data_IF_722093915808
#
_entry.id   IF_722093915808
#
_cell.length_a   1.000
_cell.length_b   1.000
_cell.length_c   1.000
_cell.angle_alpha   90.00
_cell.angle_beta   90.00
_cell.angle_gamma   90.00
#
_symmetry.space_group_name_H-M   'P 1'
#
loop_
_entity.id
_entity.type
_entity.pdbx_description
1 polymer ?
#
# COMPACT_ATOMS: atom_id res chain seq x y z
N UNK A 1 -51.48 -4.45 12.45
CA UNK A 1 -50.40 -5.42 12.60
C UNK A 1 -49.40 -5.35 11.18
N UNK A 2 -50.15 -5.91 9.92
CA UNK A 2 -49.76 -5.91 9.00
C UNK A 2 -48.95 -4.47 8.42
N UNK A 3 -49.85 -3.83 8.20
CA UNK A 3 -49.35 -2.30 7.76
C UNK A 3 -47.92 -1.81 8.62
N UNK A 4 -47.78 -1.69 9.48
CA UNK A 4 -46.84 -1.74 10.68
C UNK A 4 -45.67 -2.24 10.07
N UNK A 5 -45.34 -3.47 9.99
CA UNK A 5 -44.40 -4.71 9.41
C UNK A 5 -44.28 -4.42 8.05
N UNK A 6 -44.98 -3.95 7.24
CA UNK A 6 -44.66 -3.78 5.78
C UNK A 6 -44.19 -2.30 5.75
N UNK A 7 -43.89 -1.27 6.69
CA UNK A 7 -43.90 -0.01 6.74
C UNK A 7 -42.27 -0.10 7.26
N UNK A 8 -41.94 -0.86 8.62
CA UNK A 8 -40.76 -1.44 9.10
C UNK A 8 -39.52 -2.05 7.77
N UNK A 9 -39.84 -2.84 7.47
CA UNK A 9 -39.41 -3.69 5.97
C UNK A 9 -39.01 -2.33 5.32
N UNK A 10 -40.22 -2.07 4.86
CA UNK A 10 -39.67 -0.56 3.82
C UNK A 10 -38.34 0.18 4.16
N UNK A 11 -38.90 0.86 5.44
CA UNK A 11 -37.51 1.50 5.90
C UNK A 11 -36.73 0.95 5.93
N UNK A 12 -36.29 -0.24 6.18
CA UNK A 12 -35.27 -0.84 6.35
C UNK A 12 -34.60 -1.05 5.39
N UNK A 13 -35.25 -1.61 4.30
CA UNK A 13 -34.75 -1.76 2.85
C UNK A 13 -34.27 -0.32 2.24
N UNK A 14 -35.23 0.32 2.80
CA UNK A 14 -34.55 1.77 1.54
C UNK A 14 -33.50 2.53 2.70
N UNK A 15 -33.20 1.93 4.07
CA UNK A 15 -32.05 2.65 5.00
C UNK A 15 -30.56 2.03 4.46
N UNK A 16 -30.99 0.43 4.26
CA UNK A 16 -29.85 -0.73 3.79
C UNK A 16 -29.44 0.21 1.86
N UNK A 17 -30.37 0.40 1.68
CA UNK A 17 -30.11 0.74 0.01
C UNK A 17 -29.35 2.44 0.33
N UNK A 18 -30.03 3.16 0.74
CA UNK A 18 -28.73 4.77 0.87
C UNK A 18 -27.78 4.07 1.83
N UNK A 19 -27.69 3.72 2.65
CA UNK A 19 -26.35 3.29 3.32
C UNK A 19 -25.34 2.62 2.35
N UNK A 20 -25.85 1.68 1.38
CA UNK A 20 -24.97 0.75 0.24
C UNK A 20 -24.45 1.86 -0.56
N UNK A 21 -25.24 3.07 -0.91
CA UNK A 21 -25.08 3.89 -1.60
C UNK A 21 -24.16 4.86 -0.99
N UNK A 22 -24.17 5.42 0.17
CA UNK A 22 -23.40 6.51 1.24
C UNK A 22 -21.84 5.58 1.16
N UNK A 23 -21.61 4.22 1.33
CA UNK A 23 -20.55 3.42 1.24
C UNK A 23 -19.71 3.34 0.04
N UNK A 24 -20.64 3.18 -1.10
CA UNK A 24 -19.71 3.34 -2.45
C UNK A 24 -19.01 4.73 -2.74
N UNK A 25 -20.21 5.90 -2.73
CA UNK A 25 -19.57 7.08 -2.54
C UNK A 25 -18.47 7.32 -2.27
N UNK A 26 -18.18 7.03 -0.60
CA UNK A 26 -17.31 7.21 -0.10
C UNK A 26 -15.81 7.14 -0.24
N UNK A 27 -15.94 5.61 -0.58
CA UNK A 27 -14.48 5.22 -0.74
C UNK A 27 -14.16 5.70 -2.30
N UNK A 28 -14.81 6.29 -3.38
CA UNK A 28 -14.36 6.73 -4.71
C UNK A 28 -13.91 7.95 -4.32
N UNK A 29 -14.37 8.72 -3.40
CA UNK A 29 -14.10 10.22 -2.80
C UNK A 29 -12.72 9.95 -2.37
N UNK A 30 -12.29 8.94 -1.36
CA UNK A 30 -11.32 8.98 -0.76
C UNK A 30 -10.63 8.23 -1.70
N UNK A 31 -10.49 7.83 -2.92
CA UNK A 31 -9.72 7.15 -3.85
C UNK A 31 -9.07 8.11 -4.80
N UNK A 32 -10.49 9.25 -4.94
CA UNK A 32 -9.87 10.51 -6.02
C UNK A 32 -8.77 11.39 -5.10
N UNK A 33 -9.04 11.52 -3.93
CA UNK A 33 -7.65 12.33 -3.08
C UNK A 33 -6.56 11.40 -2.89
N UNK A 34 -6.50 10.27 -3.06
CA UNK A 34 -4.92 9.26 -3.01
C UNK A 34 -4.30 9.66 -3.89
N UNK A 35 -2.97 10.16 -3.11
CA UNK A 35 -1.82 10.57 -3.92
C UNK A 35 -1.91 12.02 -4.66
N UNK A 36 -2.93 12.84 -4.00
CA UNK A 36 -2.85 14.10 -4.28
C UNK A 36 -2.22 14.75 -3.38
N UNK A 37 -1.26 16.06 -3.53
CA UNK A 37 -0.71 16.94 -2.66
C UNK A 37 -1.51 17.11 -1.34
N UNK A 38 -0.63 17.66 -0.75
CA UNK A 38 -1.27 18.41 0.52
C UNK A 38 -1.39 20.11 0.39
N UNK A 39 -2.80 20.36 0.52
CA UNK A 39 -3.29 21.59 0.77
C UNK A 39 -1.92 22.87 1.18
N UNK A 40 -1.57 22.10 2.20
CA UNK A 40 -0.47 22.69 3.00
C UNK A 40 1.13 22.49 2.44
N UNK A 41 1.78 23.37 3.03
CA UNK A 41 3.19 22.68 2.65
C UNK A 41 3.56 21.25 3.37
N UNK A 42 4.36 21.05 2.59
CA UNK A 42 5.32 19.61 3.35
C UNK A 42 5.49 19.73 4.32
N UNK A 43 5.79 18.63 5.11
CA UNK A 43 6.26 18.25 6.76
C UNK A 43 8.10 18.15 6.33
N UNK A 44 8.48 19.21 6.97
CA UNK A 44 9.66 19.46 7.39
C UNK A 44 10.85 17.92 7.51
N UNK A 45 10.54 17.61 8.84
CA UNK A 45 10.94 15.65 9.24
C UNK A 45 10.52 14.67 7.64
N UNK A 46 11.45 13.99 8.58
CA UNK A 46 11.47 12.79 7.56
C UNK A 46 10.17 11.96 7.92
N UNK A 47 9.72 10.99 6.74
CA UNK A 47 9.03 9.89 7.13
C UNK A 47 9.86 8.48 6.65
N UNK A 48 10.04 7.45 7.52
CA UNK A 48 10.96 6.38 7.12
C UNK A 48 9.89 4.99 7.39
N UNK A 49 10.20 4.57 6.53
CA UNK A 49 9.52 3.44 5.86
C UNK A 49 10.55 2.20 5.63
N UNK A 50 10.07 1.22 6.75
CA UNK A 50 10.84 -0.18 7.14
C UNK A 50 10.05 -1.27 6.55
N UNK A 51 11.15 -1.77 5.08
CA UNK A 51 10.85 -2.44 4.39
C UNK A 51 9.91 -2.15 2.77
N UNK A 52 10.37 -2.70 1.81
CA UNK A 52 10.04 -2.33 0.76
C UNK A 52 9.06 -3.17 -0.08
N UNK A 53 8.30 -4.23 0.63
CA UNK A 53 7.33 -5.07 0.16
C UNK A 53 5.88 -4.12 -0.43
N UNK A 54 4.94 -4.62 -1.16
CA UNK A 54 4.06 -3.54 -1.37
C UNK A 54 2.94 -2.81 -0.85
N UNK A 55 3.16 -3.11 0.73
CA UNK A 55 2.62 -1.78 1.66
C UNK A 55 3.71 -0.45 1.65
N UNK A 56 4.58 -0.73 1.73
CA UNK A 56 5.75 -0.46 2.02
C UNK A 56 6.04 0.96 0.87
N UNK A 57 5.76 -0.17 -0.41
CA UNK A 57 6.45 0.75 -1.60
C UNK A 57 5.20 2.24 -1.76
N UNK A 58 3.80 1.65 -1.67
CA UNK A 58 2.84 2.06 -1.36
C UNK A 58 2.92 3.62 -0.23
N UNK A 59 3.05 3.31 0.74
CA UNK A 59 3.57 4.32 1.68
C UNK A 59 5.05 4.97 1.28
N UNK A 60 5.95 4.26 0.68
CA UNK A 60 6.74 5.45 0.12
C UNK A 60 6.20 6.60 -0.97
N UNK A 61 5.28 6.10 -1.66
CA UNK A 61 4.55 7.26 -2.92
C UNK A 61 3.97 8.26 -2.24
N UNK A 62 3.30 7.18 -0.93
CA UNK A 62 2.28 8.46 -0.43
C UNK A 62 2.86 9.44 0.24
N UNK A 63 3.81 8.70 1.22
CA UNK A 63 4.28 9.81 1.46
C UNK A 63 5.35 11.11 1.01
N UNK A 64 5.76 10.92 -0.17
CA UNK A 64 5.91 11.39 -1.42
C UNK A 64 5.38 12.66 -1.50
N UNK A 65 4.43 12.71 -1.35
CA UNK A 65 3.64 13.93 -1.60
C UNK A 65 3.10 14.51 -0.10
N UNK A 66 3.39 14.11 0.73
CA UNK A 66 3.26 14.69 2.75
C UNK A 66 4.69 15.78 3.20
N UNK A 67 5.31 14.82 2.70
CA UNK A 67 7.10 15.09 3.61
C UNK A 67 7.97 15.40 2.84
N UNK A 68 8.89 16.29 3.16
CA UNK A 68 10.08 17.17 2.30
C UNK A 68 11.14 15.71 2.26
N UNK A 69 10.99 14.69 3.11
CA UNK A 69 12.58 13.92 3.69
C UNK A 69 11.55 12.51 2.78
N UNK A 70 11.76 11.38 2.50
CA UNK A 70 11.17 10.18 2.52
C UNK A 70 12.42 8.98 2.40
N UNK A 71 12.06 8.27 3.63
CA UNK A 71 13.65 7.26 3.50
C UNK A 71 12.86 5.75 3.28
N UNK A 72 13.40 5.38 2.51
CA UNK A 72 12.57 3.77 2.28
C UNK A 72 13.73 2.68 2.91
N UNK A 73 13.54 1.75 3.49
CA UNK A 73 14.91 1.15 3.91
C UNK A 73 14.72 -0.52 3.91
N UNK A 74 15.30 -0.92 2.41
CA UNK A 74 15.00 -2.55 2.39
C UNK A 74 15.99 -3.09 2.40
N UNK A 75 16.43 -4.51 2.56
CA UNK A 75 17.99 -5.38 2.51
C UNK A 75 17.77 -5.94 1.16
N UNK A 76 16.81 -5.93 0.65
CA UNK A 76 16.82 -6.58 -1.06
C UNK A 76 15.68 -5.96 -2.16
N UNK A 77 16.34 -4.23 -2.17
CA UNK A 77 15.74 -3.45 -2.74
C UNK A 77 16.22 -3.52 -4.22
N UNK A 78 17.64 -3.50 -4.66
CA UNK A 78 17.51 -3.46 -5.61
C UNK A 78 18.05 -4.89 -6.43
N UNK A 79 17.67 -6.24 -5.61
CA UNK A 79 17.74 -7.23 -6.34
C UNK A 79 16.05 -7.78 -6.89
N UNK A 80 15.17 -7.37 -5.73
CA UNK A 80 13.52 -7.14 -6.51
C UNK A 80 13.44 -6.80 -7.26
N UNK A 81 14.03 -5.47 -7.82
CA UNK A 81 14.03 -3.92 -8.47
C UNK A 81 14.62 -4.76 -10.39
N UNK A 82 15.97 -5.50 -9.64
CA UNK A 82 15.80 -6.83 -11.03
C UNK A 82 15.44 -8.08 -11.09
N UNK A 83 14.27 -8.21 -10.51
CA UNK A 83 13.39 -9.16 -10.68
C UNK A 83 14.19 -10.75 -10.07
N UNK A 84 14.76 -10.34 -9.26
CA UNK A 84 15.60 -11.60 -8.39
C UNK A 84 14.24 -11.35 -7.15
N UNK A 85 14.23 -12.87 -6.29
CA UNK A 85 13.38 -13.12 -5.26
C UNK A 85 13.57 -12.80 -3.77
N UNK A 86 12.81 -12.05 -2.82
CA UNK A 86 13.09 -11.70 -2.21
C UNK A 86 13.37 -12.80 -0.83
N UNK A 87 14.64 -13.18 -0.11
CA UNK A 87 15.07 -14.49 0.75
C UNK A 87 13.86 -14.17 2.01
N UNK A 88 13.40 -12.67 2.58
CA UNK A 88 12.35 -12.58 3.61
C UNK A 88 11.27 -12.78 3.79
N UNK A 89 10.86 -12.88 2.27
CA UNK A 89 9.42 -12.95 2.11
C UNK A 89 8.95 -14.77 1.98
N UNK A 90 8.59 -14.79 3.00
CA UNK A 90 7.56 -16.33 3.13
C UNK A 90 6.73 -16.46 1.63
N UNK A 91 5.75 -15.84 1.33
CA UNK A 91 5.08 -15.58 -0.02
C UNK A 91 5.47 -15.28 -1.34
N UNK A 92 6.58 -15.25 -1.26
CA UNK A 92 7.18 -14.51 -2.88
C UNK A 92 6.64 -15.07 -3.72
N UNK A 93 6.82 -16.20 -3.96
CA UNK A 93 6.19 -17.12 -5.32
C UNK A 93 4.39 -17.37 -5.51
N UNK A 94 3.55 -16.69 -4.33
CA UNK A 94 2.37 -17.17 -4.35
C UNK A 94 1.71 -15.88 -5.23
N UNK A 95 0.79 -16.73 -5.46
CA UNK A 95 -0.64 -16.01 -6.67
C UNK A 95 -1.17 -15.12 -5.88
N UNK A 96 -1.60 -13.60 -6.02
CA UNK A 96 -2.76 -13.07 -5.06
C UNK A 96 -3.45 -12.23 -6.09
N UNK A 97 -4.49 -12.34 -5.73
CA UNK A 97 -6.15 -11.82 -6.66
C UNK A 97 -6.01 -10.60 -5.68
N UNK A 98 -5.57 -9.44 -6.11
CA UNK A 98 -5.93 -8.06 -5.52
C UNK A 98 -7.42 -7.87 -6.05
N UNK A 99 -8.18 -6.96 -5.37
CA UNK A 99 -9.73 -6.19 -5.22
C UNK A 99 -8.90 -5.15 -6.47
N UNK A 100 -10.55 -4.60 -7.13
CA UNK A 100 -10.49 -3.48 -8.02
C UNK A 100 -10.20 -2.47 -6.81
N UNK A 101 -10.46 -2.19 -5.45
CA UNK A 101 -9.91 -1.05 -5.01
C UNK A 101 -7.98 -0.84 -5.12
N UNK A 102 -7.74 -1.94 -4.82
CA UNK A 102 -6.33 -2.16 -4.99
C UNK A 102 -5.79 -1.49 -6.65
N UNK A 103 -6.50 -1.90 -7.62
CA UNK A 103 -5.94 -1.27 -8.68
C UNK A 103 -6.65 -0.03 -9.10
N UNK A 104 -7.71 0.27 -8.86
CA UNK A 104 -8.14 1.86 -8.59
C UNK A 104 -6.66 2.76 -7.79
N UNK A 105 -6.57 2.22 -6.63
CA UNK A 105 -5.41 2.56 -5.66
C UNK A 105 -3.90 2.91 -6.67
N UNK A 106 -3.64 2.06 -7.27
CA UNK A 106 -2.14 2.01 -7.76
C UNK A 106 -2.57 2.16 -9.23
N UNK A 107 -3.77 3.10 -9.70
CA UNK A 107 -3.87 3.59 -11.16
C UNK A 107 -4.06 4.87 -10.36
N UNK A 108 -4.47 5.68 -9.45
CA UNK A 108 -4.34 7.23 -8.77
C UNK A 108 -3.16 7.54 -8.65
N UNK A 109 -2.21 6.25 -7.63
CA UNK A 109 -0.79 6.98 -7.39
C UNK A 109 0.21 6.14 -8.91
N UNK A 110 0.16 6.11 -9.50
CA UNK A 110 0.90 5.63 -10.65
C UNK A 110 -0.21 5.72 -12.09
N UNK A 111 -0.55 6.66 -12.51
CA UNK A 111 -1.42 6.90 -13.69
C UNK A 111 -1.06 5.64 -15.28
N UNK A 112 0.23 5.74 -15.10
CA UNK A 112 1.21 4.84 -15.79
C UNK A 112 0.57 3.09 -15.90
N UNK A 113 0.11 2.82 -14.58
CA UNK A 113 0.48 1.35 -13.57
C UNK A 113 -0.26 0.72 -14.72
N UNK A 114 -1.69 0.73 -14.73
CA UNK A 114 -2.43 -0.18 -16.28
C UNK A 114 -1.96 -0.59 -17.33
N UNK A 115 -0.85 0.57 -18.11
CA UNK A 115 -0.46 0.41 -18.88
C UNK A 115 0.77 -0.74 -19.43
N UNK A 116 1.77 -0.04 -17.76
CA UNK A 116 2.76 -1.19 -17.64
C UNK A 116 2.76 -2.53 -17.11
N UNK A 117 1.45 -2.98 -16.02
CA UNK A 117 1.08 -3.90 -15.79
C UNK A 117 0.57 -4.85 -17.12
N UNK A 118 0.18 -4.44 -18.06
CA UNK A 118 -0.50 -5.18 -19.31
C UNK A 118 0.38 -5.68 -19.95
N UNK A 119 2.03 -4.44 -20.04
CA UNK A 119 2.91 -4.80 -20.93
C UNK A 119 3.54 -6.22 -20.56
N UNK A 120 3.67 -6.37 -18.95
CA UNK A 120 4.41 -7.62 -18.00
C UNK A 120 3.45 -8.67 -18.38
N UNK A 121 1.95 -8.59 -19.03
CA UNK A 121 1.53 -9.57 -19.16
C UNK A 121 -0.05 -9.57 -18.25
N UNK A 122 -0.06 -8.64 -17.65
CA UNK A 122 -1.59 -8.51 -16.72
C UNK A 122 -2.50 -8.30 -17.69
N UNK A 123 -3.44 -9.51 -18.06
CA UNK A 123 -4.64 -9.08 -18.75
C UNK A 123 -5.98 -8.61 -17.69
N UNK A 124 -6.42 -7.39 -18.08
CA UNK A 124 -7.63 -7.04 -17.47
C UNK A 124 -8.16 -8.38 -17.33
N UNK A 125 -8.38 -8.78 -15.95
CA UNK A 125 -9.68 -9.81 -15.44
C UNK A 125 -10.39 -9.18 -14.92
N UNK A 126 -11.45 -8.50 -15.97
CA UNK A 126 -13.08 -8.49 -15.89
C UNK A 126 -13.51 -9.36 -15.13
N UNK A 127 -13.91 -9.42 -13.80
CA UNK A 127 -14.86 -11.07 -13.55
C UNK A 127 -16.01 -10.51 -14.05
N UNK A 128 -16.06 -10.80 -15.09
CA UNK A 128 -17.32 -11.22 -15.94
C UNK A 128 -18.04 -12.82 -15.33
N UNK A 129 -17.63 -13.39 -14.99
CA UNK A 129 -17.25 -14.77 -14.72
C UNK A 129 -16.89 -14.97 -13.65
N UNK A 130 -17.23 -14.49 -12.06
CA UNK A 130 -16.94 -15.61 -10.99
C UNK A 130 -18.46 -16.22 -11.22
N UNK A 131 -18.49 -16.88 -11.36
CA UNK A 131 -19.77 -17.74 -10.95
C UNK A 131 -20.17 -18.23 -9.41
N UNK A 132 -19.92 -16.85 -8.23
CA UNK A 132 -20.73 -17.51 -7.25
C UNK A 132 -21.65 -18.29 -7.20
N UNK A 133 -21.61 -19.43 -6.86
CA UNK A 133 -22.97 -20.30 -6.90
C UNK A 133 -22.96 -20.28 -5.64
N UNK A 134 -24.15 -19.63 -4.98
CA UNK A 134 -24.85 -20.51 -3.50
C UNK A 134 -25.34 -21.03 -3.28
N UNK A 135 -25.52 -22.54 -3.24
CA UNK A 135 -26.39 -23.79 -2.90
C UNK A 135 -26.45 -24.03 -4.74
N UNK A 136 -25.94 -23.88 -5.42
CA UNK A 136 -25.92 -24.30 -7.10
C UNK A 136 -26.22 -23.39 -7.64
N UNK A 137 -27.09 -22.51 -6.91
CA UNK A 137 -27.67 -21.32 -7.56
C UNK A 137 -26.60 -19.76 -7.95
N UNK A 138 -26.68 -19.78 -9.09
CA UNK A 138 -25.49 -17.97 -9.64
C UNK A 138 -26.35 -16.81 -8.85
N UNK A 139 -25.76 -16.19 -8.07
CA UNK A 139 -25.58 -15.25 -7.54
C UNK A 139 -24.90 -13.91 -8.26
N UNK A 140 -25.37 -13.16 -8.79
CA UNK A 140 -25.15 -12.28 -9.61
C UNK A 140 -24.10 -11.19 -8.71
N UNK A 141 -22.89 -11.31 -8.63
CA UNK A 141 -21.47 -10.01 -8.36
C UNK A 141 -22.45 -8.97 -8.42
N UNK A 142 -22.44 -7.63 -7.52
CA UNK A 142 -22.40 -6.46 -7.66
C UNK A 142 -21.70 -5.75 -8.83
N UNK A 143 -20.26 -6.29 -8.56
CA UNK A 143 -18.94 -5.68 -9.19
C UNK A 143 -18.65 -6.67 -10.61
N UNK A 144 -19.60 -7.37 -11.32
CA UNK A 144 -19.76 -8.24 -11.97
C UNK A 144 -19.30 -6.86 -13.56
N UNK A 145 -18.19 -7.28 -14.34
CA UNK A 145 -18.37 -6.58 -15.15
C UNK A 145 -17.46 -4.92 -14.86
N UNK A 146 -17.86 -4.67 -13.88
CA UNK A 146 -17.60 -3.36 -13.55
C UNK A 146 -16.07 -2.70 -13.01
N UNK A 147 -15.50 -3.48 -12.63
CA UNK A 147 -14.21 -3.50 -11.73
C UNK A 147 -12.96 -4.53 -12.45
N UNK A 148 -12.07 -4.22 -12.46
CA UNK A 148 -10.91 -5.42 -13.29
C UNK A 148 -10.65 -5.61 -11.92
N UNK A 149 -9.68 -6.47 -11.81
CA UNK A 149 -9.11 -7.77 -10.63
C UNK A 149 -7.80 -7.73 -11.04
N UNK A 150 -6.69 -8.20 -10.41
CA UNK A 150 -5.29 -8.25 -10.43
C UNK A 150 -4.68 -9.69 -9.90
N UNK A 151 -4.34 -10.34 -10.84
CA UNK A 151 -4.15 -11.56 -10.73
C UNK A 151 -2.08 -11.49 -10.95
N UNK A 152 -1.63 -11.22 -9.73
CA UNK A 152 0.06 -11.68 -10.36
C UNK A 152 0.29 -12.48 -9.02
N UNK A 153 1.64 -13.01 -9.76
CA UNK A 153 2.40 -13.35 -8.16
C UNK A 153 3.38 -12.29 -7.03
N UNK A 154 3.29 -12.70 -6.20
CA UNK A 154 3.61 -11.25 -5.65
C UNK A 154 5.18 -10.66 -5.81
N UNK A 155 5.89 -11.59 -6.29
CA UNK A 155 7.35 -11.36 -6.65
C UNK A 155 7.13 -10.16 -8.37
N UNK A 156 6.16 -10.70 -9.31
CA UNK A 156 6.09 -9.98 -10.69
C UNK A 156 5.57 -8.40 -9.98
N UNK A 157 4.42 -8.69 -8.69
CA UNK A 157 3.69 -7.36 -9.05
C UNK A 157 5.23 -6.10 -7.96
N UNK A 158 5.57 -6.99 -6.88
CA UNK A 158 6.77 -6.31 -6.17
C UNK A 158 7.67 -5.62 -7.25
N UNK A 159 8.72 -6.37 -8.18
CA UNK A 159 9.11 -5.91 -9.50
C UNK A 159 8.24 -4.74 -10.18
N UNK A 160 7.14 -5.32 -10.32
CA UNK A 160 6.58 -3.65 -11.21
C UNK A 160 6.30 -2.58 -10.21
N UNK A 161 6.00 -2.16 -9.14
CA UNK A 161 6.04 -1.81 -8.01
C UNK A 161 7.91 -1.11 -7.75
N UNK A 162 8.45 -1.45 -8.00
CA UNK A 162 10.13 -1.00 -7.43
C UNK A 162 9.85 -0.46 -8.58
N UNK A 163 9.87 -0.79 -9.98
CA UNK A 163 10.39 0.32 -10.99
C UNK A 163 9.23 1.22 -11.36
N UNK A 164 8.26 1.17 -10.83
CA UNK A 164 7.39 2.61 -10.69
C UNK A 164 7.65 3.93 -10.11
N UNK A 165 8.09 2.87 -8.83
CA UNK A 165 8.69 3.60 -7.46
C UNK A 165 10.13 4.61 -8.21
N UNK A 166 11.03 3.93 -8.67
CA UNK A 166 11.81 4.61 -9.17
C UNK A 166 11.98 5.13 -10.40
N UNK A 167 11.43 4.89 -11.55
CA UNK A 167 11.34 5.14 -12.67
C UNK A 167 10.65 6.21 -13.39
N UNK A 168 8.81 6.20 -12.70
CA UNK A 168 7.82 7.12 -12.86
C UNK A 168 8.28 8.27 -12.03
N UNK A 169 8.85 8.14 -11.08
CA UNK A 169 8.88 9.74 -10.21
C UNK A 169 9.57 10.41 -10.91
N UNK A 170 8.44 11.85 -10.54
CA UNK A 170 9.31 13.51 -11.08
C UNK A 170 10.62 13.79 -10.08
N UNK A 171 11.61 14.26 -11.02
CA UNK A 171 13.11 14.38 -11.16
C UNK A 171 13.15 15.37 -9.40
N UNK A 172 11.73 15.99 -8.86
CA UNK A 172 11.57 16.68 -7.25
C UNK A 172 11.14 15.52 -6.56
N UNK A 173 10.61 14.48 -6.93
CA UNK A 173 10.34 13.56 -6.12
C UNK A 173 11.73 12.47 -5.81
N UNK A 174 12.25 12.12 -6.68
CA UNK A 174 13.39 11.45 -6.99
C UNK A 174 14.72 11.75 -5.86
N UNK A 175 14.56 13.32 -6.07
CA UNK A 175 15.60 14.08 -4.81
C UNK A 175 15.30 14.19 -3.03
N UNK A 176 14.24 13.98 -3.69
CA UNK A 176 13.20 13.07 -1.95
C UNK A 176 13.29 12.06 -1.28
N UNK A 177 13.37 11.26 -2.14
CA UNK A 177 13.12 9.72 -1.62
C UNK A 177 14.82 8.77 -1.45
N UNK A 178 14.92 8.75 -0.34
CA UNK A 178 16.15 8.09 -0.49
C UNK A 178 16.36 6.42 0.08
N UNK A 179 16.56 5.46 -0.92
CA UNK A 179 16.69 4.27 -0.39
C UNK A 179 17.83 3.74 -0.09
N UNK A 180 18.09 2.94 1.54
CA UNK A 180 18.76 2.52 1.68
C UNK A 180 18.52 1.10 2.24
N UNK A 181 19.74 0.19 1.28
CA UNK A 181 19.75 -1.38 0.99
C UNK A 181 20.15 -1.86 2.60
N UNK A 182 19.38 -2.11 3.44
CA UNK A 182 19.73 -2.85 4.68
C UNK A 182 19.26 -3.13 6.19
N UNK A 183 19.40 -3.36 6.96
CA UNK A 183 18.37 -3.79 7.73
C UNK A 183 17.89 -2.87 9.14
N UNK A 184 16.89 -2.71 9.55
CA UNK A 184 16.84 -1.79 10.42
C UNK A 184 16.79 -2.62 12.08
N UNK A 185 17.70 -2.24 12.55
CA UNK A 185 18.19 -3.15 14.03
C UNK A 185 17.13 -2.58 15.29
N UNK A 186 17.11 -0.88 15.51
CA UNK A 186 16.65 -0.83 16.63
C UNK A 186 15.65 0.67 16.37
N UNK A 187 15.07 1.59 17.92
CA UNK A 187 14.91 2.51 17.55
C UNK A 187 15.55 3.42 18.77
N UNK A 188 15.61 4.70 18.80
CA UNK A 188 15.96 5.30 19.72
C UNK A 188 14.71 6.35 20.13
N UNK A 189 14.19 6.30 21.64
CA UNK A 189 12.97 6.71 21.73
C UNK A 189 13.38 7.71 23.03
N UNK A 190 12.80 9.09 23.28
CA UNK A 190 12.69 9.83 24.46
C UNK A 190 12.15 8.89 25.57
N UNK A 191 12.59 9.53 26.69
CA UNK A 191 12.96 8.56 27.55
C UNK A 191 11.85 8.24 28.28
N UNK A 192 10.67 9.16 27.75
CA UNK A 192 9.33 9.05 28.10
C UNK A 192 8.72 7.71 27.48
N UNK A 193 9.24 7.58 26.15
CA UNK A 193 9.12 6.32 25.14
C UNK A 193 7.60 6.83 24.63
N UNK A 194 7.44 8.29 24.10
CA UNK A 194 6.55 8.64 23.60
C UNK A 194 6.77 8.92 21.75
N UNK A 195 7.97 9.17 21.93
CA UNK A 195 8.50 10.13 20.65
C UNK A 195 9.30 9.08 20.09
N UNK A 196 10.11 8.82 19.08
CA UNK A 196 11.16 8.10 18.34
C UNK A 196 11.96 9.36 18.08
N UNK A 197 12.81 9.12 18.51
CA UNK A 197 14.33 10.60 18.62
C UNK A 197 15.16 9.74 16.98
N UNK A 198 15.34 8.44 16.78
CA UNK A 198 16.19 7.90 15.80
C UNK A 198 15.82 6.81 15.54
N UNK A 199 15.98 6.08 13.75
CA UNK A 199 16.22 4.87 13.81
C UNK A 199 17.44 4.44 13.22
N UNK A 200 18.21 3.27 14.06
CA UNK A 200 19.57 3.25 13.82
C UNK A 200 19.26 1.12 13.08
N UNK A 201 20.29 0.92 12.13
CA UNK A 201 20.35 -0.10 11.24
C UNK A 201 21.84 -0.31 10.74
N UNK A 202 22.20 -1.15 10.04
CA UNK A 202 22.87 -1.99 9.28
C UNK A 202 22.47 -2.30 7.47
N UNK A 203 23.66 -1.46 6.60
CA UNK A 203 23.13 -1.75 6.01
C UNK A 203 24.15 -3.33 4.94
N UNK A 204 23.85 -3.06 3.84
CA UNK A 204 24.21 -4.94 3.06
C UNK A 204 25.76 -4.62 2.86
N UNK A 205 26.38 -3.19 2.96
CA UNK A 205 27.79 -3.32 2.98
C UNK A 205 28.82 -3.21 4.46
N UNK A 206 27.40 -3.77 5.22
CA UNK A 206 28.08 -3.97 6.96
C UNK A 206 28.24 -2.73 7.86
N UNK A 207 27.73 -1.52 6.88
CA UNK A 207 28.20 -0.18 8.02
C UNK A 207 27.06 0.02 8.38
N UNK A 208 26.88 0.91 9.56
CA UNK A 208 25.60 1.24 10.35
C UNK A 208 25.40 2.83 9.70
N UNK A 209 24.14 2.35 10.04
CA UNK A 209 23.55 3.67 9.87
C UNK A 209 22.88 4.25 10.72
N UNK A 210 22.09 5.79 11.03
CA UNK A 210 21.61 6.44 12.09
C UNK A 210 20.65 7.43 11.39
N UNK A 211 18.67 7.72 11.53
CA UNK A 211 18.69 8.82 11.26
C UNK A 211 17.73 9.17 12.54
N UNK A 212 17.80 10.74 12.08
CA UNK A 212 17.52 11.61 13.08
C UNK A 212 16.07 12.29 12.38
N UNK A 213 15.59 13.25 13.10
CA UNK A 213 14.52 14.33 12.74
C UNK A 213 13.63 13.50 11.82
N UNK A 214 12.90 12.51 13.01
CA UNK A 214 11.81 11.50 11.73
C UNK A 214 10.21 12.07 12.88
N UNK A 215 9.18 12.46 11.78
CA UNK A 215 7.66 12.72 12.30
C UNK A 215 6.98 11.23 12.18
N UNK A 216 7.74 10.44 11.24
CA UNK A 216 6.50 9.40 10.97
C UNK A 216 7.73 7.71 11.01
N UNK A 217 7.25 7.07 11.28
CA UNK A 217 7.74 5.58 11.06
C UNK A 217 6.72 4.16 10.61
N UNK A 218 6.91 4.32 9.62
CA UNK A 218 5.67 2.76 9.38
C UNK A 218 6.76 1.65 9.06
N UNK A 219 6.74 0.64 9.66
CA UNK A 219 6.96 -0.63 9.79
C UNK A 219 5.79 -2.26 9.88
N UNK A 220 6.42 -3.02 8.85
CA UNK A 220 5.08 -4.15 9.17
C UNK A 220 5.94 -5.11 10.54
N UNK A 221 7.35 -4.65 10.45
CA UNK A 221 7.99 -6.07 10.97
C UNK A 221 9.04 -5.31 12.01
N UNK A 222 9.06 -4.21 12.71
CA UNK A 222 9.79 -4.09 13.96
C UNK A 222 9.47 -4.06 15.09
N UNK A 223 10.00 -5.44 15.47
CA UNK A 223 9.73 -6.31 16.83
C UNK A 223 10.64 -5.27 17.34
N UNK A 224 9.39 -4.67 18.45
CA UNK A 224 10.03 -3.84 19.77
C UNK A 224 11.50 -4.44 20.44
N UNK A 225 12.51 -4.31 20.40
CA UNK A 225 13.17 -4.81 21.23
C UNK A 225 12.59 -5.03 22.58
N UNK A 226 12.70 -6.61 23.27
CA UNK A 226 12.22 -6.66 24.41
C UNK A 226 13.26 -6.34 25.09
N UNK A 227 12.95 -4.57 26.42
CA UNK A 227 13.79 -4.11 26.96
C UNK A 227 14.51 -5.06 27.86
N UNK A 228 15.34 -6.05 27.45
CA UNK A 228 16.22 -6.51 28.43
C UNK A 228 17.08 -5.46 29.23
N UNK A 229 16.03 -4.67 30.43
CA UNK A 229 16.77 -4.00 31.39
C UNK A 229 17.71 -4.48 31.99
N UNK A 230 19.05 -4.37 31.30
CA UNK A 230 20.18 -4.32 31.97
C UNK A 230 20.30 -3.32 33.69
#
# INVERSE_FOLDING_TARGET
MLAAFTVAVLCLCTWAYISSKRSGDGVDRELENLGSPRLAPRLEGKAVICGGGISGLLAAKTCLTHFQTVVLIDPEFSKSLSGGPKSRVMQYHSFHLYLFLFVKGLSRLWPSFEQKAREIGWQSLYLSQPSHFLDGTYVKSLMEGKAPFLGFRRGTLETLLDSLLVDELAEEEKRRLTIIEGTVRGVRRTSEGIAILSIYGKGIDEKSFELDNIDLVIGGALQAPTLHTM
#
